data_IF_720104128480
#
_entry.id   IF_720104128480
#
_cell.length_a   1.000
_cell.length_b   1.000
_cell.length_c   1.000
_cell.angle_alpha   90.00
_cell.angle_beta   90.00
_cell.angle_gamma   90.00
#
_symmetry.space_group_name_H-M   'P 1'
#
loop_
_entity.id
_entity.type
_entity.pdbx_description
1 polymer ?
#
# COMPACT_ATOMS: atom_id res chain seq x y z
N UNK A 1 -49.42 37.26 -23.34
CA UNK A 1 -48.43 36.46 -24.23
C UNK A 1 -47.76 35.26 -23.66
N UNK A 2 -48.67 34.38 -23.61
CA UNK A 2 -48.29 32.80 -23.12
C UNK A 2 -47.09 31.92 -23.56
N UNK A 3 -46.56 31.76 -22.90
CA UNK A 3 -44.76 31.63 -23.08
C UNK A 3 -45.23 29.58 -23.34
N UNK A 4 -44.71 29.41 -24.64
CA UNK A 4 -45.04 28.50 -25.52
C UNK A 4 -43.75 27.45 -25.12
N UNK A 5 -44.64 26.35 -24.06
CA UNK A 5 -43.77 25.36 -23.27
C UNK A 5 -43.76 24.23 -24.23
N UNK A 6 -42.53 24.17 -24.87
CA UNK A 6 -42.21 23.29 -25.50
C UNK A 6 -41.93 21.38 -24.78
N UNK A 7 -42.86 20.78 -24.70
CA UNK A 7 -43.28 19.12 -24.72
C UNK A 7 -42.43 18.51 -25.44
N UNK A 8 -41.27 18.39 -26.07
CA UNK A 8 -41.00 16.88 -26.58
C UNK A 8 -42.06 15.76 -25.69
N UNK A 9 -42.32 15.45 -26.67
CA UNK A 9 -43.09 13.93 -25.73
C UNK A 9 -41.83 12.85 -26.08
N UNK A 10 -41.68 12.91 -24.64
CA UNK A 10 -40.73 11.12 -24.43
C UNK A 10 -41.90 10.43 -24.46
N UNK A 11 -41.64 9.25 -25.04
CA UNK A 11 -42.58 8.00 -25.42
C UNK A 11 -41.85 6.85 -24.53
N UNK A 12 -42.98 6.58 -23.34
CA UNK A 12 -42.63 5.29 -22.41
C UNK A 12 -42.78 4.13 -23.28
N UNK A 13 -41.73 3.41 -22.93
CA UNK A 13 -42.08 1.89 -23.46
C UNK A 13 -42.93 1.73 -22.99
N UNK A 14 -43.43 1.54 -22.01
CA UNK A 14 -44.77 0.59 -21.62
C UNK A 14 -45.66 1.82 -20.56
N UNK A 15 -46.88 1.39 -20.25
CA UNK A 15 -47.55 2.68 -19.26
C UNK A 15 -47.41 1.80 -17.85
N UNK A 16 -47.23 1.14 -17.89
CA UNK A 16 -46.39 0.64 -15.92
C UNK A 16 -45.19 1.59 -16.35
N UNK A 17 -44.12 1.72 -17.06
CA UNK A 17 -42.60 2.50 -16.18
C UNK A 17 -43.75 4.03 -16.18
N UNK A 18 -44.56 4.59 -16.94
CA UNK A 18 -44.94 5.66 -17.35
C UNK A 18 -45.41 6.46 -15.60
N UNK A 19 -46.44 4.94 -15.19
CA UNK A 19 -47.33 5.48 -13.53
C UNK A 19 -46.05 5.24 -13.05
N UNK A 20 -45.12 4.45 -12.61
CA UNK A 20 -44.38 4.57 -11.97
C UNK A 20 -43.35 5.43 -11.81
N UNK A 21 -42.82 6.26 -13.02
CA UNK A 21 -42.02 7.46 -13.28
C UNK A 21 -42.83 8.14 -12.29
N UNK A 22 -44.19 8.67 -12.77
CA UNK A 22 -45.24 9.67 -12.11
C UNK A 22 -45.42 9.76 -10.63
N UNK A 23 -45.58 8.47 -10.12
CA UNK A 23 -45.36 8.44 -8.87
C UNK A 23 -44.27 8.99 -8.06
N UNK A 24 -43.44 8.78 -8.70
CA UNK A 24 -41.66 9.05 -8.15
C UNK A 24 -41.31 10.41 -8.29
N UNK A 25 -41.82 10.89 -9.18
CA UNK A 25 -42.19 12.96 -9.32
C UNK A 25 -42.50 13.13 -8.54
N UNK A 26 -44.05 13.07 -7.91
CA UNK A 26 -44.66 13.29 -6.98
C UNK A 26 -44.12 13.13 -6.25
N UNK A 27 -43.71 11.57 -5.11
CA UNK A 27 -42.91 11.62 -4.29
C UNK A 27 -41.20 12.29 -3.64
N UNK A 28 -40.95 12.28 -4.67
CA UNK A 28 -39.51 12.95 -4.82
C UNK A 28 -39.72 14.54 -5.16
N UNK A 29 -41.27 15.32 -4.87
CA UNK A 29 -41.26 16.34 -5.43
C UNK A 29 -40.80 17.12 -6.87
N UNK A 30 -40.41 16.69 -7.43
CA UNK A 30 -40.52 17.07 -8.81
C UNK A 30 -41.10 17.88 -9.68
N UNK A 31 -40.84 19.26 -10.15
CA UNK A 31 -41.57 20.18 -10.63
C UNK A 31 -42.39 19.68 -12.06
N UNK A 32 -41.82 19.10 -12.46
CA UNK A 32 -42.20 17.82 -13.95
C UNK A 32 -41.47 16.36 -13.41
N UNK A 33 -42.45 16.12 -14.68
CA UNK A 33 -41.26 14.59 -15.26
C UNK A 33 -40.23 14.96 -15.93
N UNK A 34 -40.03 15.35 -16.61
CA UNK A 34 -38.93 15.88 -17.71
C UNK A 34 -38.06 16.39 -16.58
N UNK A 35 -38.22 17.33 -15.51
CA UNK A 35 -36.99 17.31 -14.09
C UNK A 35 -36.42 16.76 -13.63
N UNK A 36 -37.32 15.41 -13.68
CA UNK A 36 -37.55 13.89 -12.79
C UNK A 36 -35.87 13.46 -14.03
N UNK A 37 -36.41 13.14 -15.01
CA UNK A 37 -35.70 12.41 -15.84
C UNK A 37 -34.56 12.80 -16.34
N UNK A 38 -34.22 14.42 -16.54
CA UNK A 38 -32.92 15.22 -16.30
C UNK A 38 -32.19 14.44 -15.71
N UNK A 39 -32.57 15.04 -13.85
CA UNK A 39 -32.08 14.36 -12.78
C UNK A 39 -31.39 12.96 -12.68
N UNK A 40 -32.43 12.21 -13.26
CA UNK A 40 -31.78 10.70 -13.30
C UNK A 40 -30.65 10.71 -14.23
N UNK A 41 -31.15 11.08 -15.60
CA UNK A 41 -29.68 10.80 -16.55
C UNK A 41 -28.23 11.86 -16.06
N UNK A 42 -28.41 12.69 -15.03
CA UNK A 42 -27.59 12.96 -14.32
C UNK A 42 -26.87 12.62 -13.57
N UNK A 43 -27.77 11.45 -12.46
CA UNK A 43 -27.30 10.96 -11.87
C UNK A 43 -26.31 9.88 -11.89
N UNK A 44 -27.12 8.82 -13.24
CA UNK A 44 -26.31 7.90 -13.86
C UNK A 44 -25.04 7.87 -14.46
N UNK A 45 -25.23 9.14 -15.45
CA UNK A 45 -23.89 9.71 -15.94
C UNK A 45 -22.58 10.15 -14.59
N UNK A 46 -23.13 10.32 -13.76
CA UNK A 46 -22.54 11.13 -12.48
C UNK A 46 -21.60 9.43 -11.47
N UNK A 47 -22.44 8.82 -11.59
CA UNK A 47 -22.39 7.76 -11.15
C UNK A 47 -21.09 6.53 -12.12
N UNK A 48 -21.41 6.62 -13.03
CA UNK A 48 -20.66 6.03 -14.11
C UNK A 48 -19.24 6.09 -14.25
N UNK A 49 -19.56 7.74 -14.12
CA UNK A 49 -17.91 8.39 -14.01
C UNK A 49 -17.08 8.26 -12.40
N UNK A 50 -18.23 7.91 -11.51
CA UNK A 50 -17.55 7.83 -10.22
C UNK A 50 -17.04 6.71 -9.84
N UNK A 51 -17.89 5.32 -11.08
CA UNK A 51 -17.30 3.74 -10.71
C UNK A 51 -16.75 3.71 -11.61
N UNK A 52 -15.86 4.51 -12.50
CA UNK A 52 -14.67 4.28 -13.27
C UNK A 52 -13.39 4.93 -12.19
N UNK A 53 -13.84 5.73 -11.72
CA UNK A 53 -13.05 6.64 -10.91
C UNK A 53 -12.53 6.01 -9.79
N UNK A 54 -13.54 5.19 -8.70
CA UNK A 54 -13.34 3.99 -8.05
C UNK A 54 -12.75 3.00 -8.61
N UNK A 55 -13.15 2.06 -9.62
CA UNK A 55 -12.34 1.02 -10.35
C UNK A 55 -10.76 1.56 -10.80
N UNK A 56 -10.71 2.82 -11.10
CA UNK A 56 -8.76 2.90 -11.67
C UNK A 56 -8.12 3.10 -9.94
N UNK A 57 -9.36 3.35 -8.97
CA UNK A 57 -8.61 4.08 -7.51
C UNK A 57 -8.45 2.45 -6.73
N UNK A 58 -9.28 1.84 -6.60
CA UNK A 58 -9.21 0.28 -6.70
C UNK A 58 -7.85 -0.59 -6.94
N UNK A 59 -7.92 -0.46 -8.45
CA UNK A 59 -6.93 -0.70 -9.46
C UNK A 59 -5.44 -0.55 -9.08
N UNK A 60 -5.01 0.94 -8.40
CA UNK A 60 -4.26 1.13 -7.89
C UNK A 60 -3.85 0.57 -6.38
N UNK A 61 -4.74 1.03 -5.60
CA UNK A 61 -4.31 0.08 -4.55
C UNK A 61 -4.45 -0.88 -4.53
N UNK A 62 -4.82 -1.76 -5.42
CA UNK A 62 -4.53 -3.98 -5.32
C UNK A 62 -2.58 -3.57 -5.76
N UNK A 63 -2.08 -2.57 -6.73
CA UNK A 63 -1.74 -2.82 -7.55
C UNK A 63 -0.44 -2.06 -6.58
N UNK A 64 -0.63 -1.01 -5.67
CA UNK A 64 0.46 -0.77 -4.47
C UNK A 64 0.36 -1.99 -3.48
N UNK A 65 -0.58 -2.47 -2.91
CA UNK A 65 -0.81 -3.79 -2.03
C UNK A 65 0.42 -4.45 -2.50
N UNK A 66 -0.38 -5.08 -3.97
CA UNK A 66 0.84 -6.30 -4.53
C UNK A 66 2.24 -5.88 -4.74
N UNK A 67 2.75 -4.45 -4.56
CA UNK A 67 4.23 -4.66 -4.61
C UNK A 67 4.74 -4.15 -3.18
N UNK A 68 3.72 -3.83 -2.57
CA UNK A 68 4.04 -4.50 -0.95
C UNK A 68 4.32 -5.75 -0.46
N UNK A 69 3.60 -6.66 -0.98
CA UNK A 69 3.58 -8.07 -0.85
C UNK A 69 5.05 -8.68 -1.41
N UNK A 70 5.34 -8.25 -2.80
CA UNK A 70 6.64 -8.44 -3.26
C UNK A 70 7.88 -7.91 -2.45
N UNK A 71 7.90 -6.82 -2.27
CA UNK A 71 8.85 -6.29 -1.19
C UNK A 71 9.04 -7.20 0.14
N UNK A 72 7.61 -7.50 0.96
CA UNK A 72 7.91 -8.29 1.84
C UNK A 72 8.46 -9.51 1.98
N UNK A 73 7.84 -10.33 0.94
CA UNK A 73 8.42 -11.63 0.21
C UNK A 73 10.47 -11.50 -0.06
N UNK A 74 10.85 -10.41 -0.97
CA UNK A 74 11.73 -10.28 -0.58
C UNK A 74 12.81 -9.80 0.76
N UNK A 75 12.47 -9.40 1.84
CA UNK A 75 12.96 -9.38 2.81
C UNK A 75 12.96 -10.76 3.58
N UNK A 76 11.49 -11.58 3.96
CA UNK A 76 11.84 -12.72 4.03
C UNK A 76 12.73 -13.48 3.70
N UNK A 77 12.68 -13.46 1.85
CA UNK A 77 13.99 -14.17 1.34
C UNK A 77 15.52 -13.89 2.10
N UNK A 78 15.67 -12.64 2.01
CA UNK A 78 17.14 -11.89 2.71
C UNK A 78 16.84 -12.61 3.97
N UNK A 79 16.32 -12.24 4.93
CA UNK A 79 15.90 -12.76 6.24
C UNK A 79 16.61 -14.32 6.35
N UNK A 80 15.79 -15.15 5.55
CA UNK A 80 16.24 -16.75 5.65
C UNK A 80 18.05 -16.80 5.05
N UNK A 81 17.78 -16.42 3.69
CA UNK A 81 19.38 -16.18 3.27
C UNK A 81 20.57 -15.95 4.69
N UNK A 82 20.27 -14.84 5.18
CA UNK A 82 21.15 -14.29 5.95
C UNK A 82 21.07 -15.21 7.29
N UNK A 83 20.10 -15.73 7.70
CA UNK A 83 20.70 -16.93 9.00
C UNK A 83 21.26 -18.06 8.55
N UNK A 84 20.67 -18.87 6.94
CA UNK A 84 21.60 -19.88 6.56
C UNK A 84 23.31 -19.62 6.68
N UNK A 85 23.47 -18.37 5.81
CA UNK A 85 24.65 -18.11 5.92
C UNK A 85 25.76 -18.02 7.37
N UNK A 86 25.10 -17.45 8.14
CA UNK A 86 25.05 -17.46 9.50
C UNK A 86 25.61 -18.56 10.54
N UNK A 87 24.49 -19.50 9.88
CA UNK A 87 24.73 -21.01 10.39
C UNK A 87 26.23 -21.57 9.78
N UNK A 88 26.37 -21.16 8.64
CA UNK A 88 27.69 -21.70 7.39
C UNK A 88 28.77 -21.43 8.13
N UNK A 89 28.81 -19.88 8.29
CA UNK A 89 29.86 -19.36 9.02
C UNK A 89 30.14 -19.98 10.44
N UNK A 90 28.81 -19.82 10.73
CA UNK A 90 29.39 -20.74 12.64
C UNK A 90 30.06 -22.09 12.10
N UNK A 91 29.74 -22.85 11.34
CA UNK A 91 29.99 -24.23 11.35
C UNK A 91 31.57 -24.04 10.87
N UNK A 92 31.87 -23.44 9.53
CA UNK A 92 33.09 -22.89 9.24
C UNK A 92 34.29 -22.90 10.56
N UNK A 93 33.56 -21.46 11.75
CA UNK A 93 34.38 -21.40 12.68
C UNK A 93 34.53 -22.52 13.24
N UNK A 94 33.30 -23.27 13.59
CA UNK A 94 33.79 -24.34 15.16
C UNK A 94 34.79 -25.32 14.48
N UNK A 95 35.15 -25.64 13.15
CA UNK A 95 35.51 -26.04 12.63
C UNK A 95 37.06 -25.80 12.02
N UNK A 96 37.16 -24.55 12.23
CA UNK A 96 38.91 -23.70 11.69
C UNK A 96 39.10 -23.17 13.36
N UNK A 97 38.40 -23.12 14.40
CA UNK A 97 39.03 -22.53 16.04
C UNK A 97 39.20 -23.63 16.90
N UNK A 98 40.06 -23.76 17.32
CA UNK A 98 40.33 -24.98 18.20
C UNK A 98 40.03 -24.41 19.30
N UNK A 99 39.93 -25.34 20.17
CA UNK A 99 39.18 -25.28 22.05
C UNK A 99 40.24 -24.36 22.50
N UNK A 100 40.10 -23.75 23.74
CA UNK A 100 41.48 -23.67 24.46
C UNK A 100 41.44 -24.62 24.93
N UNK A 101 42.62 -25.52 26.00
CA UNK A 101 42.63 -25.78 27.48
C UNK A 101 41.74 -25.19 28.25
N UNK A 102 41.53 -26.44 28.83
CA UNK A 102 40.18 -25.80 30.16
C UNK A 102 41.43 -24.72 31.04
N UNK A 103 42.53 -24.83 31.49
CA UNK A 103 43.32 -23.52 32.32
C UNK A 103 43.67 -22.27 31.35
N UNK A 104 43.46 -22.19 30.42
CA UNK A 104 43.83 -20.94 29.42
C UNK A 104 41.88 -20.60 29.31
N UNK A 105 40.92 -21.42 29.26
CA UNK A 105 39.29 -20.85 28.58
C UNK A 105 38.70 -19.52 29.76
N UNK A 106 39.48 -19.53 30.97
CA UNK A 106 38.47 -17.97 31.57
C UNK A 106 39.31 -16.97 30.83
N UNK A 107 40.82 -16.52 30.53
CA UNK A 107 41.20 -15.92 30.17
C UNK A 107 40.95 -15.58 28.51
N UNK A 108 40.88 -17.11 28.07
CA UNK A 108 40.07 -16.91 26.23
C UNK A 108 39.02 -16.36 26.44
N UNK A 109 37.98 -16.25 27.27
CA UNK A 109 36.21 -16.07 27.17
C UNK A 109 36.36 -14.32 27.51
N UNK A 110 37.18 -13.83 28.49
CA UNK A 110 37.33 -12.13 28.58
C UNK A 110 38.14 -11.58 27.68
N UNK A 111 39.07 -11.93 26.45
CA UNK A 111 39.39 -11.56 25.16
C UNK A 111 38.71 -11.96 24.61
N UNK A 112 37.72 -12.72 24.65
CA UNK A 112 37.31 -12.53 23.32
C UNK A 112 35.73 -11.53 23.45
N UNK A 113 35.62 -11.81 24.89
CA UNK A 113 34.44 -10.70 25.19
C UNK A 113 34.76 -9.33 25.13
N UNK A 114 35.78 -8.79 25.17
CA UNK A 114 36.57 -7.95 24.73
C UNK A 114 36.51 -7.38 23.08
N UNK A 115 36.81 -8.43 22.57
CA UNK A 115 37.18 -8.06 21.06
C UNK A 115 35.56 -7.84 20.42
N UNK A 116 34.60 -8.61 20.99
CA UNK A 116 33.30 -8.49 20.68
C UNK A 116 32.80 -6.99 20.93
N UNK A 117 32.91 -6.59 21.85
CA UNK A 117 32.32 -5.38 22.59
C UNK A 117 33.32 -4.31 21.37
N UNK A 118 34.63 -4.37 21.03
CA UNK A 118 35.20 -3.27 20.30
C UNK A 118 34.02 -3.44 18.92
N UNK A 119 33.84 -4.58 18.76
CA UNK A 119 33.49 -4.84 17.21
C UNK A 119 31.48 -4.50 17.08
N UNK A 120 30.85 -4.75 18.28
CA UNK A 120 29.88 -3.87 18.09
C UNK A 120 29.76 -2.50 18.29
N UNK A 121 31.09 -1.88 18.78
CA UNK A 121 30.57 -0.27 18.93
C UNK A 121 31.63 0.17 17.32
N UNK A 122 32.36 -0.67 16.76
CA UNK A 122 32.39 -0.36 15.34
C UNK A 122 31.37 -0.56 14.47
N UNK A 123 30.85 -1.64 15.05
CA UNK A 123 29.54 -1.49 13.61
C UNK A 123 28.27 -0.71 13.96
N UNK A 124 27.93 -0.05 15.26
CA UNK A 124 27.26 1.12 15.70
C UNK A 124 27.85 2.41 15.23
N UNK A 125 29.26 2.24 15.08
CA UNK A 125 29.77 3.87 14.57
C UNK A 125 29.15 3.72 12.97
N UNK A 126 29.43 2.97 12.57
CA UNK A 126 29.19 2.97 11.00
C UNK A 126 27.82 2.57 10.97
N UNK A 127 26.75 1.92 11.27
CA UNK A 127 25.45 1.86 11.36
C UNK A 127 25.01 3.41 11.29
N UNK A 128 25.74 4.36 12.20
CA UNK A 128 25.43 5.77 12.55
C UNK A 128 25.84 6.49 11.42
N UNK A 129 26.80 6.09 11.05
CA UNK A 129 27.19 6.99 9.91
C UNK A 129 26.44 6.97 8.74
N UNK A 130 26.10 5.43 8.37
CA UNK A 130 25.72 5.55 7.17
C UNK A 130 24.28 6.38 7.43
N UNK A 131 23.62 5.97 8.49
CA UNK A 131 22.36 6.93 8.42
C UNK A 131 22.69 8.40 8.50
N UNK A 132 23.55 8.72 9.18
CA UNK A 132 23.78 10.24 8.55
C UNK A 132 23.80 10.70 7.12
N UNK A 133 24.57 10.05 6.77
CA UNK A 133 25.16 9.94 5.39
C UNK A 133 23.35 9.70 4.24
N UNK A 134 22.79 8.73 4.57
CA UNK A 134 21.56 9.30 3.61
C UNK A 134 20.72 10.13 3.97
N UNK A 135 20.26 10.94 5.03
CA UNK A 135 19.92 11.96 5.37
C UNK A 135 20.19 13.28 4.90
N UNK A 136 21.97 13.35 4.69
CA UNK A 136 22.54 14.52 4.27
C UNK A 136 22.31 14.29 2.61
N UNK A 137 21.78 12.75 1.61
CA UNK A 137 21.90 12.61 0.64
C UNK A 137 20.18 13.34 0.29
N UNK A 138 19.46 13.23 1.70
CA UNK A 138 17.92 13.57 1.10
C UNK A 138 17.94 15.16 1.40
N UNK A 139 18.73 15.78 1.73
CA UNK A 139 18.69 16.91 2.25
C UNK A 139 19.41 17.56 1.16
N UNK A 140 20.31 17.28 0.47
CA UNK A 140 20.95 17.35 -0.85
C UNK A 140 20.27 17.26 -2.42
N UNK A 141 19.33 16.95 -2.00
CA UNK A 141 18.24 16.56 -3.50
C UNK A 141 17.33 17.65 -3.29
N UNK A 142 16.85 18.79 -2.79
CA UNK A 142 16.36 19.67 -3.02
C UNK A 142 16.37 20.76 -3.11
#
# INVERSE_FOLDING_TARGET
MAKKAISRNFRYPSTELREKVRIAVKERGFRSEQAFLIAACEHELRQGDNTEATTQFEARMAATLTNLAKQVQSLRTLGHAQVALTDVFLKYVITCVVEPPDDALPAARVRARLRYEKLVRAAAEEISNKNKDTLREMLADE
#
